data_IF_160793308950
#
_entry.id   IF_160793308950
#
_cell.length_a   1.000
_cell.length_b   1.000
_cell.length_c   1.000
_cell.angle_alpha   90.00
_cell.angle_beta   90.00
_cell.angle_gamma   90.00
#
_symmetry.space_group_name_H-M   'P 1'
#
loop_
_entity.id
_entity.type
_entity.pdbx_description
1 polymer ?
#
# COMPACT_ATOMS: atom_id res chain seq x y z
N UNK A 1 -19.65 17.60 21.41
CA UNK A 1 -18.58 16.66 20.68
C UNK A 1 -16.88 16.47 20.46
N UNK A 2 -16.21 16.16 21.27
CA UNK A 2 -15.05 15.69 20.74
C UNK A 2 -14.59 15.03 19.76
N UNK A 3 -13.04 15.36 19.16
CA UNK A 3 -12.42 14.56 18.05
C UNK A 3 -12.02 12.82 18.92
N UNK A 4 -12.60 11.88 18.17
CA UNK A 4 -11.95 10.89 18.05
C UNK A 4 -11.10 10.16 17.91
N UNK A 5 -10.01 9.58 18.14
CA UNK A 5 -9.03 8.29 17.26
C UNK A 5 -9.53 7.53 17.48
N UNK A 6 -8.87 6.60 16.53
CA UNK A 6 -8.97 5.59 16.15
C UNK A 6 -8.13 4.42 15.11
N UNK A 7 -7.53 3.58 15.98
CA UNK A 7 -6.93 2.65 15.82
C UNK A 7 -6.77 1.25 14.88
N UNK A 8 -6.65 1.05 13.80
CA UNK A 8 -6.39 -0.16 12.93
C UNK A 8 -6.00 -1.00 13.13
N UNK A 9 -4.77 -0.94 13.88
CA UNK A 9 -4.09 -2.25 14.59
C UNK A 9 -5.16 -3.45 15.92
N UNK A 10 -5.71 -2.20 16.52
CA UNK A 10 -6.72 -2.36 17.58
C UNK A 10 -8.25 -2.10 17.69
N UNK A 11 -8.90 -2.07 16.52
CA UNK A 11 -10.26 -1.76 16.41
C UNK A 11 -10.84 -0.91 17.58
N UNK A 12 -10.43 0.21 18.01
CA UNK A 12 -10.56 1.11 19.26
C UNK A 12 -10.67 2.15 19.12
N UNK A 13 -11.88 2.58 19.33
CA UNK A 13 -11.78 4.40 19.11
C UNK A 13 -12.32 4.70 20.53
N UNK A 14 -11.49 6.07 20.90
CA UNK A 14 -11.23 6.37 21.88
C UNK A 14 -11.32 8.38 21.92
N UNK A 15 -11.31 8.90 23.05
CA UNK A 15 -10.94 10.50 23.03
C UNK A 15 -9.77 10.64 22.59
N UNK A 16 -9.75 11.79 21.79
CA UNK A 16 -8.54 12.05 20.84
C UNK A 16 -7.66 13.00 21.69
N UNK A 17 -7.11 12.73 22.63
CA UNK A 17 -5.97 13.40 23.69
C UNK A 17 -4.56 13.07 22.78
N UNK A 18 -3.63 14.09 22.98
CA UNK A 18 -2.05 13.66 22.49
C UNK A 18 -1.93 12.35 23.88
N UNK A 19 -1.94 12.67 24.79
CA UNK A 19 -1.30 11.92 25.81
C UNK A 19 -2.16 10.33 25.70
N UNK A 20 -2.92 10.46 25.57
CA UNK A 20 -4.23 8.96 25.39
C UNK A 20 -3.87 8.29 23.96
N UNK A 21 -3.37 8.68 22.86
CA UNK A 21 -2.65 8.59 21.61
C UNK A 21 -1.47 7.96 21.88
N UNK A 22 -0.51 8.74 22.63
CA UNK A 22 1.06 8.25 23.30
C UNK A 22 1.00 6.48 23.76
N UNK A 23 -0.11 6.87 24.63
CA UNK A 23 0.15 5.94 25.63
C UNK A 23 -0.74 4.65 25.31
N UNK A 24 -1.39 4.74 24.56
CA UNK A 24 -2.06 3.58 23.24
C UNK A 24 -0.91 3.22 22.39
N UNK A 25 -0.38 3.95 21.50
CA UNK A 25 0.43 3.76 20.53
C UNK A 25 1.77 3.33 21.23
N UNK A 26 2.13 3.43 22.57
CA UNK A 26 3.66 2.55 23.35
C UNK A 26 3.20 1.64 24.10
N UNK A 27 2.05 1.19 24.04
CA UNK A 27 1.29 0.11 24.97
C UNK A 27 1.43 -1.30 24.28
N UNK A 28 1.79 -2.02 25.54
CA UNK A 28 1.88 -3.76 24.62
C UNK A 28 0.65 -3.90 24.07
N UNK A 29 -0.09 -3.86 24.44
CA UNK A 29 -1.26 -4.81 23.61
C UNK A 29 -0.91 -3.99 22.01
N UNK A 30 -1.02 -3.02 21.83
CA UNK A 30 -0.90 -2.34 20.79
C UNK A 30 0.60 -2.74 19.81
N UNK A 31 1.75 -2.49 20.27
CA UNK A 31 2.91 -3.36 20.06
C UNK A 31 2.22 -4.64 19.39
N UNK A 32 2.23 -5.72 20.79
CA UNK A 32 2.01 -6.82 19.87
C UNK A 32 1.19 -7.18 19.30
N UNK A 33 -0.14 -6.24 18.88
CA UNK A 33 -1.02 -6.94 17.43
C UNK A 33 -0.30 -5.94 16.51
N UNK A 34 0.18 -5.11 16.66
CA UNK A 34 0.88 -4.57 15.25
C UNK A 34 1.84 -5.33 15.09
N UNK A 35 2.29 -6.18 15.90
CA UNK A 35 4.00 -7.09 15.56
C UNK A 35 3.26 -7.85 14.62
N UNK A 36 2.00 -8.73 15.26
CA UNK A 36 1.29 -9.76 14.65
C UNK A 36 0.99 -9.64 13.01
N UNK A 37 0.00 -8.48 12.96
CA UNK A 37 -0.17 -7.85 11.63
C UNK A 37 0.90 -8.27 10.93
N UNK A 38 1.73 -7.66 10.66
CA UNK A 38 3.37 -7.82 10.22
C UNK A 38 3.74 -9.36 9.99
N UNK A 39 3.92 -10.05 10.98
CA UNK A 39 3.80 -10.73 10.63
C UNK A 39 3.48 -11.99 9.85
N UNK A 40 2.35 -11.84 9.74
CA UNK A 40 1.42 -12.16 9.03
C UNK A 40 1.49 -12.14 7.60
N UNK A 41 2.09 -10.44 7.14
CA UNK A 41 2.66 -10.31 5.39
C UNK A 41 4.19 -10.56 5.30
N UNK A 42 4.42 -11.42 6.30
CA UNK A 42 5.98 -11.76 6.42
C UNK A 42 6.55 -12.30 4.84
N UNK A 43 7.30 -12.07 3.98
CA UNK A 43 7.98 -12.56 3.10
C UNK A 43 8.45 -14.26 3.38
N UNK A 44 8.04 -14.94 2.61
CA UNK A 44 8.54 -16.69 2.86
C UNK A 44 9.89 -16.85 2.85
N UNK A 45 10.41 -16.16 1.97
CA UNK A 45 11.74 -16.40 1.68
C UNK A 45 12.67 -15.79 2.95
N UNK A 46 12.07 -14.84 3.37
CA UNK A 46 12.63 -14.19 4.96
C UNK A 46 12.47 -15.30 6.27
N UNK A 47 11.38 -15.37 5.97
CA UNK A 47 10.90 -16.54 6.94
C UNK A 47 11.77 -17.83 7.20
N UNK A 48 12.16 -18.02 6.02
CA UNK A 48 13.12 -19.26 5.86
C UNK A 48 14.59 -18.85 6.11
N UNK A 49 15.30 -18.02 5.72
CA UNK A 49 16.18 -17.53 6.13
C UNK A 49 16.55 -17.14 7.25
N UNK A 50 15.61 -16.88 8.44
CA UNK A 50 15.94 -16.27 9.74
C UNK A 50 16.05 -17.48 10.20
N UNK A 51 14.64 -18.34 9.49
CA UNK A 51 14.52 -19.86 10.60
C UNK A 51 15.95 -21.09 10.03
N UNK A 52 16.54 -20.92 9.21
CA UNK A 52 17.91 -21.07 9.25
C UNK A 52 19.02 -21.02 10.14
N UNK A 53 19.09 -19.71 10.42
CA UNK A 53 19.76 -19.05 10.99
C UNK A 53 19.38 -18.95 12.70
N UNK A 54 18.70 -19.31 12.97
CA UNK A 54 17.83 -19.99 14.48
C UNK A 54 18.01 -21.24 14.56
N UNK A 55 18.39 -21.76 15.69
CA UNK A 55 18.11 -23.26 15.92
C UNK A 55 17.23 -23.74 16.79
N UNK A 56 16.33 -24.62 16.66
CA UNK A 56 15.18 -25.49 16.60
C UNK A 56 14.98 -25.03 18.08
N UNK A 57 13.57 -25.15 18.28
CA UNK A 57 13.05 -25.34 19.42
C UNK A 57 13.02 -26.67 20.40
N UNK A 58 13.90 -27.40 20.88
CA UNK A 58 13.50 -28.76 21.36
C UNK A 58 12.26 -29.15 22.01
N UNK A 59 11.79 -28.15 22.83
CA UNK A 59 10.89 -28.16 23.89
C UNK A 59 9.33 -28.29 23.15
N UNK A 60 9.09 -27.94 21.58
CA UNK A 60 8.32 -27.49 19.91
C UNK A 60 8.12 -29.02 19.47
N UNK A 61 9.36 -29.10 18.66
CA UNK A 61 9.94 -30.19 18.63
C UNK A 61 9.86 -31.30 19.05
N UNK A 62 9.74 -31.91 20.57
CA UNK A 62 10.11 -32.79 21.27
C UNK A 62 8.15 -32.90 21.78
N UNK A 63 7.25 -32.13 21.86
CA UNK A 63 6.29 -32.28 22.80
C UNK A 63 4.82 -31.13 21.69
N UNK A 64 4.97 -30.37 20.79
CA UNK A 64 4.64 -29.69 19.73
C UNK A 64 3.79 -28.27 20.46
N UNK A 65 4.53 -28.12 21.76
CA UNK A 65 4.13 -27.36 22.12
C UNK A 65 5.42 -26.60 22.67
N UNK A 66 5.12 -25.23 22.92
CA UNK A 66 6.26 -24.22 23.52
C UNK A 66 6.10 -23.00 24.34
N UNK A 67 6.37 -23.55 25.87
CA UNK A 67 6.16 -22.51 26.92
C UNK A 67 6.20 -20.75 26.63
N UNK A 68 6.84 -20.51 25.68
CA UNK A 68 7.24 -18.83 25.33
C UNK A 68 6.12 -18.56 23.84
N UNK A 69 5.45 -20.04 23.41
CA UNK A 69 4.69 -19.08 22.37
C UNK A 69 5.60 -18.34 21.28
N UNK A 70 4.97 -17.35 21.00
CA UNK A 70 5.09 -16.94 19.43
C UNK A 70 6.68 -15.71 19.73
N UNK A 71 6.73 -15.43 21.03
CA UNK A 71 7.76 -14.83 21.49
C UNK A 71 9.04 -15.76 21.93
N UNK A 72 9.03 -17.26 21.44
CA UNK A 72 10.20 -18.45 21.63
C UNK A 72 11.46 -17.63 20.99
N UNK A 73 12.94 -17.27 21.42
CA UNK A 73 13.79 -16.75 20.46
C UNK A 73 14.16 -18.30 19.77
N UNK A 74 13.97 -19.70 19.91
CA UNK A 74 14.27 -20.84 19.10
C UNK A 74 13.43 -20.89 17.49
N UNK A 75 13.59 -21.63 16.71
CA UNK A 75 12.73 -22.09 15.30
C UNK A 75 11.95 -22.77 15.69
N UNK A 76 10.72 -22.72 15.74
CA UNK A 76 9.33 -23.82 15.67
C UNK A 76 9.31 -24.35 14.73
N UNK A 77 10.00 -23.90 13.06
CA UNK A 77 9.31 -24.99 12.00
C UNK A 77 10.03 -25.99 12.04
N UNK A 78 9.02 -26.94 12.04
CA UNK A 78 9.89 -28.57 11.53
C UNK A 78 10.33 -28.15 10.38
N UNK A 79 10.79 -29.92 9.60
CA UNK A 79 11.93 -29.44 8.75
C UNK A 79 11.00 -30.25 7.31
N UNK A 80 9.40 -30.53 7.64
CA UNK A 80 8.73 -30.94 6.90
C UNK A 80 7.84 -29.09 6.58
N UNK A 81 7.73 -27.90 7.67
CA UNK A 81 7.64 -26.91 7.10
C UNK A 81 8.86 -26.12 6.45
N UNK A 82 10.14 -26.51 6.40
CA UNK A 82 11.03 -25.78 6.01
C UNK A 82 11.31 -26.31 4.55
N UNK A 83 10.89 -27.89 4.07
CA UNK A 83 10.35 -28.17 2.74
C UNK A 83 9.35 -27.33 2.22
N UNK A 84 7.97 -27.43 2.11
CA UNK A 84 7.25 -27.09 2.03
C UNK A 84 7.20 -25.75 1.55
N UNK A 85 7.72 -24.66 2.33
CA UNK A 85 8.15 -23.26 2.04
C UNK A 85 9.18 -22.94 0.98
N UNK A 86 10.25 -23.98 0.95
CA UNK A 86 11.22 -24.31 0.21
C UNK A 86 10.43 -24.28 -1.32
N UNK A 87 10.00 -25.49 -1.68
CA UNK A 87 8.33 -25.46 -2.01
C UNK A 87 7.69 -24.67 -3.12
N UNK A 88 6.73 -23.63 -1.62
CA UNK A 88 6.01 -22.62 -2.47
C UNK A 88 7.01 -21.25 -3.00
N UNK A 89 8.12 -21.34 -2.49
CA UNK A 89 9.05 -20.57 -3.09
C UNK A 89 9.61 -20.65 -4.51
N UNK A 90 9.87 -21.84 -4.54
CA UNK A 90 10.13 -22.47 -6.11
C UNK A 90 9.24 -22.30 -7.25
N UNK A 91 8.10 -23.08 -6.96
CA UNK A 91 6.82 -22.56 -7.12
C UNK A 91 6.21 -20.72 -7.77
N UNK A 92 6.18 -19.98 -7.30
CA UNK A 92 6.03 -18.47 -6.63
C UNK A 92 7.20 -18.55 -7.62
N UNK A 93 8.43 -18.61 -7.79
CA UNK A 93 9.84 -18.20 -8.71
C UNK A 93 8.94 -18.80 -10.30
N UNK A 94 8.81 -20.11 -10.47
CA UNK A 94 8.12 -20.41 -11.97
C UNK A 94 7.05 -19.59 -12.21
N UNK A 95 6.03 -19.60 -11.36
CA UNK A 95 5.04 -18.81 -12.13
C UNK A 95 5.31 -17.19 -12.20
N UNK A 96 6.42 -16.71 -11.87
CA UNK A 96 7.05 -15.16 -11.95
C UNK A 96 7.56 -15.18 -13.22
N UNK A 97 8.29 -16.47 -13.46
CA UNK A 97 9.25 -16.35 -14.99
C UNK A 97 8.46 -16.56 -15.88
N UNK A 98 7.06 -16.99 -15.57
CA UNK A 98 6.36 -17.13 -16.74
C UNK A 98 5.47 -15.64 -16.95
N UNK A 99 5.51 -14.73 -16.23
CA UNK A 99 4.10 -14.23 -16.54
C UNK A 99 4.90 -12.66 -15.68
N UNK A 100 5.23 -11.54 -16.68
CA UNK A 100 5.64 -10.45 -16.46
C UNK A 100 7.23 -10.10 -15.80
N UNK A 101 7.68 -9.33 -16.39
CA UNK A 101 8.58 -8.33 -16.27
C UNK A 101 7.85 -7.77 -14.68
N UNK A 102 8.29 -8.29 -13.84
CA UNK A 102 7.52 -7.36 -12.16
C UNK A 102 8.86 -6.55 -12.31
N UNK A 103 8.51 -5.19 -12.92
CA UNK A 103 9.24 -3.78 -12.50
C UNK A 103 9.72 -4.08 -10.79
N UNK A 104 11.44 -4.17 -10.88
CA UNK A 104 11.71 -4.21 -9.28
C UNK A 104 11.33 -2.91 -8.44
N UNK A 105 11.57 -2.76 -7.20
CA UNK A 105 11.15 -1.72 -6.20
C UNK A 105 11.54 -0.78 -6.85
N UNK A 106 12.69 -0.74 -7.34
CA UNK A 106 14.24 0.23 -7.88
C UNK A 106 13.63 0.87 -9.06
N UNK A 107 12.67 0.07 -10.17
CA UNK A 107 12.29 0.39 -11.23
C UNK A 107 11.20 1.71 -11.60
N UNK A 108 10.50 1.61 -10.12
CA UNK A 108 9.06 2.18 -9.88
C UNK A 108 9.31 3.30 -9.11
N UNK A 109 10.64 3.35 -8.49
CA UNK A 109 11.25 4.62 -8.01
C UNK A 109 12.33 5.22 -8.80
N UNK A 110 13.10 4.48 -9.72
CA UNK A 110 13.93 5.46 -10.95
C UNK A 110 13.36 5.91 -11.56
N UNK A 111 11.75 5.34 -12.17
CA UNK A 111 10.95 5.77 -13.32
C UNK A 111 9.93 7.14 -12.77
N UNK A 112 9.75 7.25 -11.60
CA UNK A 112 9.12 8.41 -10.57
C UNK A 112 10.65 9.45 -10.27
N UNK A 113 11.41 9.56 -10.13
CA UNK A 113 12.60 9.97 -10.64
C UNK A 113 12.71 10.50 -11.55
N UNK A 114 13.19 10.01 -12.57
CA UNK A 114 13.09 10.63 -13.89
C UNK A 114 11.59 11.35 -14.44
N UNK A 115 10.81 10.62 -14.31
CA UNK A 115 9.72 11.96 -14.33
C UNK A 115 9.54 13.20 -13.44
N UNK A 116 9.91 13.31 -12.04
CA UNK A 116 10.28 14.41 -11.10
C UNK A 116 10.95 15.24 -11.96
N UNK A 117 12.03 14.77 -12.52
CA UNK A 117 13.54 16.01 -13.19
C UNK A 117 12.90 16.11 -14.53
N UNK A 118 12.53 15.28 -15.63
CA UNK A 118 11.83 16.00 -16.79
C UNK A 118 10.58 17.04 -16.42
N UNK A 119 9.37 16.98 -15.04
CA UNK A 119 9.00 18.02 -15.00
C UNK A 119 9.69 19.08 -14.37
N UNK A 120 10.74 19.15 -13.33
CA UNK A 120 11.73 19.89 -13.09
C UNK A 120 12.21 20.92 -14.99
N UNK A 121 13.11 20.29 -15.51
CA UNK A 121 13.20 20.68 -16.61
C UNK A 121 12.13 21.48 -17.51
N UNK A 122 10.75 20.73 -17.88
CA UNK A 122 9.68 21.82 -18.36
C UNK A 122 9.40 22.74 -17.54
N UNK A 123 9.40 23.41 -16.56
CA UNK A 123 9.17 24.09 -15.96
C UNK A 123 10.89 25.07 -15.97
N UNK A 124 11.44 25.13 -16.00
CA UNK A 124 12.79 25.37 -16.15
C UNK A 124 12.74 26.19 -17.59
N UNK A 125 12.39 25.27 -18.26
CA UNK A 125 12.01 26.12 -19.96
C UNK A 125 11.37 26.95 -19.95
N UNK A 126 10.04 26.92 -19.58
CA UNK A 126 8.93 27.73 -19.31
C UNK A 126 9.85 28.56 -18.71
N UNK A 127 10.42 29.05 -17.40
CA UNK A 127 10.93 30.02 -17.08
C UNK A 127 12.07 31.30 -17.98
N UNK A 128 12.86 30.27 -18.52
CA UNK A 128 13.59 31.06 -19.20
C UNK A 128 13.09 31.91 -20.60
N UNK A 129 11.83 31.42 -21.36
CA UNK A 129 10.89 32.29 -22.49
C UNK A 129 10.11 33.08 -21.93
N UNK A 130 10.85 34.65 -21.62
CA UNK A 130 10.14 35.48 -21.76
C UNK A 130 10.55 36.36 -23.08
N UNK A 131 9.08 35.80 -23.89
CA UNK A 131 9.04 36.68 -25.50
C UNK A 131 9.54 35.77 -26.58
N UNK A 132 8.57 34.52 -26.65
CA UNK A 132 8.21 34.28 -27.86
C UNK A 132 6.71 33.86 -27.96
N UNK A 133 5.38 34.71 -28.72
CA UNK A 133 4.62 34.41 -28.88
C UNK A 133 4.65 32.86 -29.33
N UNK A 134 4.33 31.95 -28.94
CA UNK A 134 4.04 30.34 -29.16
C UNK A 134 3.07 30.36 -28.85
N UNK A 135 1.54 30.15 -29.51
CA UNK A 135 -0.02 29.40 -29.05
C UNK A 135 0.76 27.72 -28.70
N UNK A 136 0.05 27.66 -27.40
CA UNK A 136 -0.19 26.79 -26.39
C UNK A 136 -0.72 25.35 -27.52
N UNK A 137 -0.51 24.23 -27.71
CA UNK A 137 -0.85 23.42 -28.93
C UNK A 137 -1.61 22.78 -27.62
N UNK A 138 -3.35 23.55 -28.18
CA UNK A 138 -3.98 22.75 -27.55
C UNK A 138 -4.54 21.16 -27.71
N UNK A 139 -3.91 20.56 -26.70
CA UNK A 139 -4.90 19.56 -26.12
C UNK A 139 -5.91 19.08 -26.23
N UNK A 140 -6.30 18.51 -27.71
CA UNK A 140 -8.15 18.28 -27.20
C UNK A 140 -7.85 17.39 -26.11
N UNK A 141 -8.42 17.18 -24.85
CA UNK A 141 -8.52 16.54 -24.22
C UNK A 141 -9.80 15.79 -24.14
N UNK A 142 -9.82 14.54 -24.59
CA UNK A 142 -10.94 13.59 -25.27
C UNK A 142 -11.26 13.41 -23.43
N UNK A 143 -12.25 14.17 -23.29
CA UNK A 143 -12.94 13.82 -22.10
C UNK A 143 -14.30 12.30 -22.54
N UNK A 144 -14.36 11.59 -21.07
CA UNK A 144 -15.01 10.67 -21.98
C UNK A 144 -16.93 10.90 -21.80
N UNK A 145 -17.74 10.48 -22.04
CA UNK A 145 -18.98 10.75 -21.56
C UNK A 145 -19.39 10.07 -20.67
N UNK A 146 -19.26 10.32 -19.22
CA UNK A 146 -19.67 9.50 -17.72
C UNK A 146 -21.32 9.79 -18.12
N UNK A 147 -21.67 7.97 -18.38
CA UNK A 147 -23.05 8.14 -17.90
C UNK A 147 -23.67 7.29 -17.12
N UNK A 148 -24.57 7.75 -16.25
CA UNK A 148 -25.30 6.99 -15.10
C UNK A 148 -25.12 5.56 -15.33
N UNK A 149 -24.75 4.96 -14.00
CA UNK A 149 -25.28 3.54 -14.54
C UNK A 149 -26.40 2.80 -14.28
N UNK A 150 -27.19 1.92 -14.90
CA UNK A 150 -28.25 1.78 -15.49
C UNK A 150 -29.01 1.68 -14.27
N UNK A 151 -28.71 0.84 -13.61
CA UNK A 151 -29.23 0.51 -11.78
C UNK A 151 -29.81 1.86 -10.93
N UNK A 152 -28.99 2.75 -11.62
CA UNK A 152 -28.86 4.15 -10.27
C UNK A 152 -30.15 4.96 -11.69
N UNK A 153 -30.52 4.62 -12.70
CA UNK A 153 -32.05 5.58 -13.25
C UNK A 153 -32.81 5.16 -12.76
N UNK A 154 -33.32 4.37 -12.02
CA UNK A 154 -34.67 3.89 -11.34
C UNK A 154 -35.06 4.95 -9.97
N UNK A 155 -33.72 5.82 -9.58
CA UNK A 155 -34.13 6.58 -8.83
C UNK A 155 -34.49 8.15 -9.11
N UNK A 156 -35.54 8.55 -9.13
CA UNK A 156 -35.81 9.73 -9.23
C UNK A 156 -35.43 10.84 -9.06
N UNK A 157 -34.54 10.81 -7.72
CA UNK A 157 -33.64 12.40 -7.12
C UNK A 157 -32.43 11.45 -6.29
N UNK A 158 -31.63 11.47 -7.74
CA UNK A 158 -30.10 10.93 -7.11
C UNK A 158 -29.67 12.45 -6.50
N UNK A 159 -28.77 12.07 -5.33
CA UNK A 159 -27.92 12.93 -4.77
C UNK A 159 -27.00 13.49 -5.32
N UNK A 160 -26.24 14.36 -5.38
CA UNK A 160 -25.05 15.26 -6.70
C UNK A 160 -24.04 14.27 -6.61
N UNK A 161 -23.62 13.81 -5.67
CA UNK A 161 -22.05 12.79 -4.99
C UNK A 161 -22.20 11.78 -6.15
N UNK A 162 -23.94 10.91 -6.34
CA UNK A 162 -24.00 9.62 -7.28
C UNK A 162 -24.30 10.51 -8.80
N UNK A 163 -23.96 11.84 -9.09
CA UNK A 163 -24.43 12.21 -10.81
C UNK A 163 -22.71 12.01 -11.09
N UNK A 164 -22.98 11.65 -12.39
CA UNK A 164 -21.85 11.68 -13.05
C UNK A 164 -20.91 13.08 -13.35
N UNK A 165 -20.48 13.37 -13.21
CA UNK A 165 -19.28 14.61 -13.90
C UNK A 165 -19.78 14.87 -15.36
N UNK A 166 -20.21 16.61 -15.52
CA UNK A 166 -20.30 17.20 -16.55
C UNK A 166 -18.99 17.20 -17.43
N UNK A 167 -19.28 17.34 -18.99
CA UNK A 167 -17.78 17.34 -19.41
C UNK A 167 -17.50 18.91 -19.39
N UNK A 168 -18.80 19.49 -19.42
CA UNK A 168 -18.52 21.17 -19.25
C UNK A 168 -17.83 21.69 -17.81
N UNK A 169 -17.96 20.93 -16.71
CA UNK A 169 -17.78 20.87 -15.57
C UNK A 169 -16.22 20.36 -15.05
N UNK A 170 -15.87 19.14 -15.57
CA UNK A 170 -13.93 18.86 -16.18
C UNK A 170 -13.44 20.05 -17.01
N UNK A 171 -13.78 20.21 -17.91
CA UNK A 171 -13.44 21.74 -18.84
C UNK A 171 -13.32 22.72 -18.06
N UNK A 172 -13.82 23.42 -17.10
CA UNK A 172 -14.09 24.55 -17.15
C UNK A 172 -13.67 24.19 -14.87
N UNK A 173 -12.71 23.18 -15.14
CA UNK A 173 -12.02 22.62 -13.51
C UNK A 173 -11.09 24.01 -13.51
N UNK A 174 -10.80 24.46 -12.47
CA UNK A 174 -9.88 25.32 -12.27
C UNK A 174 -8.12 24.52 -11.45
N UNK A 175 -8.29 23.40 -11.91
CA UNK A 175 -7.97 21.94 -11.75
C UNK A 175 -6.86 21.52 -12.91
N UNK A 176 -6.36 22.60 -13.26
CA UNK A 176 -5.10 22.27 -14.36
C UNK A 176 -4.23 21.52 -14.16
N UNK A 177 -3.79 21.26 -13.14
CA UNK A 177 -2.23 20.59 -12.79
C UNK A 177 -3.04 19.49 -11.46
N UNK A 178 -2.79 18.24 -11.19
CA UNK A 178 -2.91 17.39 -10.03
C UNK A 178 -1.03 17.86 -9.87
N UNK A 179 -0.71 18.17 -8.04
CA UNK A 179 0.74 18.48 -7.80
C UNK A 179 1.63 17.44 -8.45
#
# INVERSE_FOLDING_TARGET
>A
MGKRYYCDYCDKSFADNPTSRKVHLTGNAHLLTKKLHYDAYRNEKEILEEDQNKKPCRAFLSTGQCKFGDRCQFSHLTNEDRMQLSQILKQKEERSGLGQAVSTPTDVRDKLHQWLDNRKQRKKFESSDKETNVKKPECELKVPDYKLAECLTVFPSLPPSLLPPSKESILTSPFVTWG
#
